data_IF_708271216476
#
_entry.id   IF_708271216476
#
_cell.length_a   1.000
_cell.length_b   1.000
_cell.length_c   1.000
_cell.angle_alpha   90.00
_cell.angle_beta   90.00
_cell.angle_gamma   90.00
#
_symmetry.space_group_name_H-M   'P 1'
#
loop_
_entity.id
_entity.type
_entity.pdbx_description
1 polymer ?
#
# COMPACT_ATOMS: atom_id res chain seq x y z
N UNK A 1 6.74 29.44 -17.37
CA UNK A 1 5.98 28.12 -17.69
C UNK A 1 4.95 28.04 -16.80
N UNK A 2 3.94 27.64 -17.02
CA UNK A 2 3.14 27.92 -16.52
C UNK A 2 3.06 26.25 -16.09
N UNK A 3 2.29 26.30 -14.82
CA UNK A 3 2.34 25.28 -13.85
C UNK A 3 1.14 24.18 -14.16
N UNK A 4 1.59 22.84 -14.47
CA UNK A 4 0.47 22.22 -14.72
C UNK A 4 -0.22 21.68 -14.21
N UNK A 5 -1.38 22.05 -13.72
CA UNK A 5 -2.18 21.51 -12.49
C UNK A 5 -2.83 20.01 -12.81
N UNK A 6 -3.15 19.64 -13.79
CA UNK A 6 -3.61 18.05 -14.02
C UNK A 6 -2.09 17.24 -13.67
N UNK A 7 -1.03 17.97 -13.87
CA UNK A 7 0.17 16.69 -13.67
C UNK A 7 0.60 16.87 -12.20
N UNK A 8 0.11 18.24 -11.36
CA UNK A 8 0.42 18.22 -10.10
C UNK A 8 -0.19 17.36 -9.02
N UNK A 9 -1.95 17.70 -9.82
CA UNK A 9 -3.02 16.75 -8.77
C UNK A 9 -2.60 15.03 -9.44
N UNK A 10 -1.99 14.78 -10.29
CA UNK A 10 -1.62 13.48 -10.28
C UNK A 10 -0.99 12.90 -9.76
N UNK A 11 0.39 14.29 -9.43
CA UNK A 11 1.81 13.55 -8.25
C UNK A 11 0.94 13.67 -6.65
N UNK A 12 0.26 14.22 -6.88
CA UNK A 12 -0.62 14.83 -5.20
C UNK A 12 -1.54 13.33 -4.94
N UNK A 13 -2.15 12.95 -5.65
CA UNK A 13 -3.13 11.62 -5.82
C UNK A 13 -2.08 10.35 -5.74
N UNK A 14 -0.72 10.53 -6.49
CA UNK A 14 0.19 9.16 -6.64
C UNK A 14 1.01 9.15 -5.15
N UNK A 15 1.30 10.31 -4.76
CA UNK A 15 2.06 10.70 -3.09
C UNK A 15 1.02 10.07 -2.16
N UNK A 16 -0.52 10.38 -2.28
CA UNK A 16 -1.15 10.02 -1.60
C UNK A 16 -1.71 8.50 -1.42
N UNK A 17 -1.95 8.02 -2.48
CA UNK A 17 -1.97 6.74 -2.67
C UNK A 17 -0.45 6.18 -2.02
N UNK A 18 0.66 6.57 -2.30
CA UNK A 18 1.85 5.61 -2.23
C UNK A 18 1.81 5.89 -0.84
N UNK A 19 1.66 6.73 0.15
CA UNK A 19 1.80 7.12 1.51
C UNK A 19 0.40 5.70 1.97
N UNK A 20 -0.73 5.98 1.59
CA UNK A 20 -1.52 4.87 2.13
C UNK A 20 -0.71 3.29 2.05
N UNK A 21 -0.47 2.87 0.94
CA UNK A 21 0.16 1.40 0.95
C UNK A 21 1.03 1.50 1.65
N UNK A 22 2.11 2.72 2.16
CA UNK A 22 3.32 2.22 2.94
C UNK A 22 2.35 1.98 4.06
N UNK A 23 2.00 3.41 4.39
CA UNK A 23 1.55 3.50 6.47
C UNK A 23 0.17 2.49 6.38
N UNK A 24 -0.45 2.51 6.14
CA UNK A 24 -1.93 1.51 5.91
C UNK A 24 -1.30 -0.26 5.63
N UNK A 25 -0.34 -0.10 4.83
CA UNK A 25 0.00 -1.74 4.35
C UNK A 25 0.75 -2.03 5.68
N UNK A 26 1.66 -1.76 6.75
CA UNK A 26 1.99 -2.22 7.42
C UNK A 26 0.85 -2.98 8.62
N UNK A 27 -0.19 -1.97 8.78
CA UNK A 27 -1.03 -2.07 9.61
C UNK A 27 -1.61 -3.20 8.94
N UNK A 28 -2.22 -3.34 8.30
CA UNK A 28 -2.63 -4.63 7.09
C UNK A 28 -1.82 -5.89 7.75
N UNK A 29 -0.79 -5.16 7.29
CA UNK A 29 0.30 -6.53 7.52
C UNK A 29 0.45 -7.21 8.98
N UNK A 30 0.60 -6.22 9.70
CA UNK A 30 0.33 -7.43 11.33
C UNK A 30 -1.00 -7.28 11.48
N UNK A 31 -1.96 -7.38 11.04
CA UNK A 31 -3.26 -7.99 11.22
C UNK A 31 -3.54 -9.37 10.04
N UNK A 32 -2.47 -9.58 9.19
CA UNK A 32 -2.58 -10.72 8.38
C UNK A 32 -1.59 -11.54 9.35
N UNK A 33 -0.84 -11.23 10.33
CA UNK A 33 0.37 -12.05 11.00
C UNK A 33 -0.13 -12.52 12.20
N UNK A 34 -1.34 -12.04 12.90
CA UNK A 34 -2.34 -12.28 14.06
C UNK A 34 -2.20 -13.64 14.11
N UNK A 35 -2.18 -14.64 13.12
CA UNK A 35 -2.47 -16.08 13.67
C UNK A 35 -1.41 -16.72 13.96
N UNK A 36 -0.52 -16.16 13.57
CA UNK A 36 0.89 -16.63 13.45
C UNK A 36 1.51 -16.46 15.50
N UNK A 37 0.94 -15.74 15.80
CA UNK A 37 1.59 -14.93 17.58
C UNK A 37 0.69 -15.55 18.35
N UNK A 38 1.67 -15.73 19.58
CA UNK A 38 0.88 -16.49 20.80
C UNK A 38 -0.16 -15.02 21.21
N UNK A 39 -0.96 -15.17 22.22
CA UNK A 39 -2.01 -13.94 22.75
C UNK A 39 -1.19 -12.89 23.20
N UNK A 40 -0.11 -13.30 24.08
CA UNK A 40 0.84 -12.02 24.84
C UNK A 40 1.34 -11.43 23.39
N UNK A 41 1.98 -12.23 22.51
CA UNK A 41 2.07 -11.06 21.21
C UNK A 41 1.13 -10.28 20.18
N UNK A 42 -0.05 -11.35 20.14
CA UNK A 42 -1.09 -10.27 19.60
C UNK A 42 -1.26 -9.04 20.31
N UNK A 43 -0.86 -8.62 21.34
CA UNK A 43 -1.40 -7.89 22.16
C UNK A 43 -0.13 -6.79 22.17
N UNK A 44 0.93 -7.19 21.91
CA UNK A 44 2.01 -6.56 21.10
C UNK A 44 2.05 -5.72 20.18
N UNK A 45 1.11 -6.88 19.17
CA UNK A 45 1.24 -6.48 17.84
C UNK A 45 0.26 -4.99 17.47
N UNK A 46 -0.59 -5.50 18.05
CA UNK A 46 -2.02 -4.51 18.28
C UNK A 46 -1.13 -3.29 18.82
N UNK A 47 -0.67 -3.47 19.79
CA UNK A 47 -0.02 -2.05 20.50
C UNK A 47 1.29 -1.58 19.40
N UNK A 48 1.42 -2.23 18.86
CA UNK A 48 2.40 -1.65 17.97
C UNK A 48 1.92 -0.44 16.82
N UNK A 49 0.68 -0.52 16.31
CA UNK A 49 0.03 0.23 15.25
C UNK A 49 -0.75 0.74 15.83
N UNK A 50 -1.39 1.05 17.21
CA UNK A 50 -2.51 1.35 17.62
C UNK A 50 -2.18 3.46 17.55
N UNK A 51 -1.27 3.92 17.84
CA UNK A 51 -1.16 5.39 17.58
C UNK A 51 -0.74 6.05 16.20
N UNK A 52 -1.20 4.70 15.64
CA UNK A 52 -0.87 5.43 13.75
C UNK A 52 -2.23 5.08 13.13
N UNK A 53 -3.03 4.11 13.16
CA UNK A 53 -3.45 3.23 12.19
C UNK A 53 -5.03 4.28 11.62
N UNK A 54 -5.19 4.92 12.33
CA UNK A 54 -6.55 5.64 11.81
C UNK A 54 -6.12 7.41 11.39
N UNK A 55 -5.13 7.18 11.72
CA UNK A 55 -4.36 8.09 10.83
C UNK A 55 -3.83 8.25 9.35
N UNK A 56 -3.31 6.89 9.42
CA UNK A 56 -2.77 6.03 8.12
C UNK A 56 -4.15 6.01 7.05
N UNK A 57 -4.88 5.51 7.65
CA UNK A 57 -6.47 5.73 6.60
C UNK A 57 -6.70 7.16 5.51
N UNK A 58 -6.20 8.12 6.79
CA UNK A 58 -6.69 9.35 5.97
C UNK A 58 -6.30 9.80 4.54
N UNK A 59 -4.87 8.81 4.28
CA UNK A 59 -4.21 9.41 3.14
C UNK A 59 -5.02 8.29 1.80
N UNK A 60 -5.54 7.63 2.16
CA UNK A 60 -6.90 6.50 1.19
C UNK A 60 -7.62 7.89 0.68
N UNK A 61 -8.35 8.83 1.63
CA UNK A 61 -9.39 9.67 1.88
C UNK A 61 -8.91 10.26 1.01
N UNK A 62 -8.06 11.05 1.42
CA UNK A 62 -7.52 12.31 0.74
C UNK A 62 -7.29 11.93 -0.76
N UNK A 63 -6.48 10.51 -1.35
CA UNK A 63 -6.61 10.14 -2.52
C UNK A 63 -7.65 10.20 -3.49
N UNK A 64 -8.48 9.11 -2.84
CA UNK A 64 -9.95 8.89 -3.57
C UNK A 64 -10.78 10.81 -3.78
N UNK A 65 -10.26 11.31 -2.73
CA UNK A 65 -10.99 13.24 -2.89
C UNK A 65 -10.22 13.81 -3.97
N UNK A 66 -9.29 13.37 -3.76
CA UNK A 66 -8.10 14.20 -5.24
C UNK A 66 -8.71 13.18 -6.43
N UNK A 67 -8.91 12.40 -6.77
CA UNK A 67 -9.20 11.51 -7.85
C UNK A 67 -10.81 12.30 -8.28
N UNK A 68 -11.56 12.67 -7.36
CA UNK A 68 -13.11 13.14 -7.38
C UNK A 68 -13.03 14.42 -7.52
N UNK A 69 -11.82 15.54 -7.43
CA UNK A 69 -12.32 16.76 -7.29
C UNK A 69 -11.52 17.02 -8.51
N UNK A 70 -10.41 16.41 -8.76
CA UNK A 70 -8.93 17.07 -9.66
C UNK A 70 -9.89 16.43 -11.21
N UNK A 71 -9.69 14.60 -10.91
CA UNK A 71 -10.71 14.17 -12.02
C UNK A 71 -11.93 13.19 -12.36
N UNK A 72 -12.74 14.09 -12.33
CA UNK A 72 -14.43 14.00 -11.74
C UNK A 72 -15.39 12.58 -12.57
N UNK A 73 -14.49 12.88 -14.05
CA UNK A 73 -15.20 11.85 -15.21
C UNK A 73 -14.12 10.25 -14.72
N UNK A 74 -13.14 10.47 -14.40
CA UNK A 74 -12.01 9.56 -14.25
C UNK A 74 -12.90 8.67 -12.66
N UNK A 75 -12.88 9.26 -12.07
CA UNK A 75 -13.82 8.81 -10.72
C UNK A 75 -14.67 7.91 -10.86
N UNK A 76 -15.39 8.90 -11.69
CA UNK A 76 -16.97 8.18 -11.93
C UNK A 76 -16.85 6.62 -12.42
N UNK A 77 -15.92 6.30 -13.67
CA UNK A 77 -15.22 5.15 -14.31
C UNK A 77 -14.50 4.39 -13.68
N UNK A 78 -13.98 4.74 -12.80
CA UNK A 78 -12.78 3.96 -11.59
C UNK A 78 -13.74 3.19 -10.53
N UNK A 79 -14.41 4.40 -9.80
CA UNK A 79 -15.44 3.19 -8.71
C UNK A 79 -16.62 2.76 -9.36
N UNK A 80 -17.10 2.54 -10.99
CA UNK A 80 -18.01 2.51 -11.50
C UNK A 80 -17.68 1.02 -11.79
N UNK A 81 -16.63 0.39 -12.27
CA UNK A 81 -15.66 -0.47 -12.73
C UNK A 81 -15.21 -1.54 -11.33
N UNK A 82 -15.28 -0.82 -10.27
CA UNK A 82 -14.34 -0.94 -9.57
C UNK A 82 -15.29 -1.51 -8.12
N UNK A 83 -16.88 -1.36 -8.27
CA UNK A 83 -17.35 -1.21 -7.28
C UNK A 83 -17.42 -2.08 -6.21
N UNK A 84 -17.49 -3.54 -6.53
CA UNK A 84 -17.99 -4.76 -5.94
C UNK A 84 -16.23 -4.88 -4.91
N UNK A 85 -15.21 -4.88 -5.79
CA UNK A 85 -13.77 -4.44 -4.88
C UNK A 85 -13.59 -3.51 -3.74
N UNK A 86 -14.27 -2.35 -4.24
CA UNK A 86 -14.29 -0.95 -3.17
C UNK A 86 -15.31 -1.32 -1.84
N UNK A 87 -16.11 -2.33 -2.59
CA UNK A 87 -17.22 -2.44 -1.31
C UNK A 87 -16.53 -3.56 -0.28
N UNK A 88 -15.89 -4.36 -0.76
CA UNK A 88 -15.32 -5.84 -0.44
C UNK A 88 -14.17 -4.88 0.67
N UNK A 89 -13.36 -3.89 -0.22
CA UNK A 89 -12.43 -3.10 1.06
C UNK A 89 -12.75 -2.78 1.73
N UNK A 90 -14.30 -2.07 2.23
CA UNK A 90 -14.75 -0.96 2.78
C UNK A 90 -15.14 -1.84 3.78
N UNK A 91 -16.04 -3.09 3.36
CA UNK A 91 -16.01 -4.20 4.70
C UNK A 91 -14.98 -5.00 5.43
N UNK A 92 -13.60 -4.78 4.53
CA UNK A 92 -12.21 -4.99 5.56
C UNK A 92 -11.96 -4.14 6.12
N UNK A 93 -12.00 -2.74 5.81
CA UNK A 93 -11.49 -1.44 6.94
C UNK A 93 -12.60 -1.77 8.13
N UNK A 94 -13.65 -2.08 7.60
CA UNK A 94 -14.69 -1.40 8.70
C UNK A 94 -14.77 -2.68 9.92
N UNK A 95 -14.39 -4.22 9.21
CA UNK A 95 -14.46 -5.13 10.06
C UNK A 95 -13.17 -4.86 11.14
N UNK A 96 -11.48 -4.53 10.54
CA UNK A 96 -10.59 -3.88 10.74
C UNK A 96 -10.71 -3.21 12.03
N UNK A 97 -11.53 -1.70 12.19
CA UNK A 97 -11.17 -0.74 12.81
C UNK A 97 -12.08 -1.85 13.92
N UNK A 98 -13.60 -1.75 14.25
CA UNK A 98 -14.14 -2.82 14.66
C UNK A 98 -13.29 -3.30 15.58
N UNK A 99 -12.87 -4.82 15.10
CA UNK A 99 -11.45 -5.20 15.92
C UNK A 99 -10.42 -4.91 16.73
N UNK A 100 -10.14 -3.57 15.56
CA UNK A 100 -8.77 -2.94 16.66
C UNK A 100 -9.71 -2.56 18.21
N UNK A 101 -10.73 -2.25 17.95
CA UNK A 101 -11.37 -1.23 19.18
C UNK A 101 -11.65 -2.15 20.20
N UNK A 102 -12.65 -3.23 19.80
CA UNK A 102 -12.90 -4.28 20.69
C UNK A 102 -12.13 -5.12 21.29
N UNK A 103 -10.82 -5.39 20.57
CA UNK A 103 -9.85 -6.56 20.82
C UNK A 103 -8.89 -6.27 21.94
N UNK A 104 -8.90 -4.44 22.26
CA UNK A 104 -8.34 -4.25 23.48
C UNK A 104 -8.90 -4.52 24.59
N UNK A 105 -10.73 -4.57 24.51
CA UNK A 105 -11.28 -4.39 25.96
C UNK A 105 -11.78 -6.20 25.58
N UNK A 106 -11.62 -6.84 24.70
CA UNK A 106 -12.06 -8.02 24.91
C UNK A 106 -11.25 -9.29 25.68
N UNK A 107 -12.33 -9.97 26.15
CA UNK A 107 -11.48 -11.19 27.90
C UNK A 107 -12.09 -12.74 26.50
N UNK A 108 -11.41 -13.40 27.22
CA UNK A 108 -12.16 -14.90 26.98
C UNK A 108 -12.10 -15.39 24.98
N UNK A 109 -13.09 -15.94 24.66
CA UNK A 109 -13.45 -16.12 23.60
C UNK A 109 -13.66 -14.77 22.72
N UNK A 110 -14.04 -13.77 22.94
CA UNK A 110 -14.33 -12.64 22.10
C UNK A 110 -13.11 -12.07 21.99
N UNK A 111 -12.03 -12.33 22.68
CA UNK A 111 -10.73 -11.78 22.07
C UNK A 111 -10.33 -12.48 20.66
N UNK A 112 -10.80 -13.66 20.78
CA UNK A 112 -10.55 -14.60 19.59
C UNK A 112 -11.28 -14.17 18.13
N UNK A 113 -12.66 -14.20 18.54
CA UNK A 113 -13.06 -13.67 17.29
C UNK A 113 -13.33 -12.44 16.89
N UNK A 114 -12.34 -11.41 17.65
CA UNK A 114 -11.74 -10.26 17.27
C UNK A 114 -10.45 -10.50 16.59
N UNK A 115 -9.77 -11.37 17.19
CA UNK A 115 -8.64 -11.23 16.16
C UNK A 115 -8.85 -12.35 14.82
N UNK A 116 -9.77 -12.78 14.68
CA UNK A 116 -9.99 -13.55 13.69
C UNK A 116 -10.90 -12.18 12.61
N UNK A 117 -11.80 -11.61 12.90
CA UNK A 117 -11.90 -9.78 12.42
C UNK A 117 -10.83 -9.35 12.15
N UNK A 118 -10.05 -8.85 12.80
CA UNK A 118 -9.07 -8.59 12.71
C UNK A 118 -8.38 -8.78 11.41
N UNK A 119 -7.62 -10.38 11.47
CA UNK A 119 -7.00 -10.99 10.52
C UNK A 119 -7.87 -10.67 8.94
N UNK A 120 -9.30 -11.55 9.45
CA UNK A 120 -10.15 -11.10 7.61
C UNK A 120 -10.65 -10.25 7.51
N UNK A 121 -10.38 -8.90 7.82
CA UNK A 121 -10.66 -7.63 7.53
C UNK A 121 -9.45 -7.23 6.62
N UNK A 122 -8.21 -7.27 7.54
CA UNK A 122 -6.76 -7.31 6.74
C UNK A 122 -6.70 -7.69 5.78
N UNK A 123 -6.77 -9.14 5.10
CA UNK A 123 -7.18 -9.24 4.03
C UNK A 123 -7.50 -8.98 2.82
N UNK A 124 -8.55 -9.27 3.38
CA UNK A 124 -10.26 -8.48 2.41
C UNK A 124 -9.84 -7.60 1.46
N UNK A 125 -9.20 -6.15 3.00
CA UNK A 125 -8.84 -4.81 2.40
C UNK A 125 -7.16 -5.23 1.47
N UNK A 126 -6.60 -5.94 1.50
CA UNK A 126 -5.53 -6.02 0.87
C UNK A 126 -5.63 -6.69 -0.59
N UNK A 127 -6.22 -7.84 -0.49
CA UNK A 127 -6.60 -8.68 -1.56
C UNK A 127 -7.53 -7.46 -2.64
N UNK A 128 -8.63 -7.00 -1.96
CA UNK A 128 -9.34 -6.25 -2.89
C UNK A 128 -8.62 -4.89 -3.80
N UNK A 129 -7.51 -4.70 -2.34
CA UNK A 129 -6.55 -3.19 -2.70
C UNK A 129 -5.73 -4.14 -4.33
N UNK A 130 -4.90 -5.20 -4.39
CA UNK A 130 -4.30 -5.71 -5.61
C UNK A 130 -4.82 -6.12 -6.19
N UNK A 131 -6.26 -6.37 -6.58
CA UNK A 131 -7.31 -7.09 -7.56
C UNK A 131 -8.10 -5.96 -7.95
N UNK A 132 -8.02 -4.47 -7.22
CA UNK A 132 -8.37 -3.23 -7.86
C UNK A 132 -7.14 -2.97 -8.85
N UNK A 133 -6.25 -2.81 -8.43
CA UNK A 133 -4.74 -2.37 -9.32
C UNK A 133 -4.50 -3.23 -10.36
N UNK A 134 -4.26 -4.52 -10.41
CA UNK A 134 -4.86 -5.86 -11.49
C UNK A 134 -5.89 -5.11 -12.24
N UNK A 135 -6.91 -4.95 -12.07
CA UNK A 135 -7.78 -4.26 -12.86
C UNK A 135 -7.52 -3.26 -13.36
N UNK A 136 -6.73 -2.07 -12.79
CA UNK A 136 -6.94 -0.84 -13.32
C UNK A 136 -5.75 -0.82 -14.25
N UNK A 137 -4.94 -1.49 -13.94
CA UNK A 137 -3.65 -2.30 -15.50
C UNK A 137 -4.03 -2.46 -16.50
N UNK A 138 -5.14 -3.40 -16.44
CA UNK A 138 -5.88 -4.09 -17.42
C UNK A 138 -6.48 -3.34 -18.17
N UNK A 139 -6.96 -1.86 -18.08
CA UNK A 139 -7.84 -0.92 -18.39
C UNK A 139 -9.47 -1.33 -18.30
N UNK A 140 -9.73 -2.31 -16.99
CA UNK A 140 -10.68 -2.96 -17.29
C UNK A 140 -11.79 -4.00 -17.85
N UNK A 141 -10.19 -4.85 -18.55
CA UNK A 141 -10.79 -5.58 -19.82
C UNK A 141 -11.31 -6.52 -18.93
N UNK A 142 -12.58 -7.58 -19.32
CA UNK A 142 -13.14 -8.62 -19.50
C UNK A 142 -12.60 -9.88 -19.78
N UNK A 143 -12.73 -10.38 -18.81
CA UNK A 143 -12.14 -12.00 -18.97
C UNK A 143 -11.71 -12.85 -18.41
N UNK A 144 -11.18 -14.22 -18.17
CA UNK A 144 -10.94 -15.09 -17.34
C UNK A 144 -9.20 -14.87 -16.82
N UNK A 145 -8.15 -14.54 -18.18
CA UNK A 145 -6.69 -14.07 -18.07
C UNK A 145 -7.33 -13.29 -17.33
N UNK A 146 -7.87 -11.43 -17.21
CA UNK A 146 -7.73 -10.50 -16.14
C UNK A 146 -7.79 -10.49 -15.27
N UNK A 147 -9.26 -11.71 -14.95
CA UNK A 147 -9.75 -11.56 -13.64
C UNK A 147 -8.36 -12.79 -13.08
N UNK A 148 -7.66 -13.44 -13.72
CA UNK A 148 -6.51 -14.21 -13.03
C UNK A 148 -5.68 -13.07 -12.77
N UNK A 149 -4.89 -12.40 -13.70
CA UNK A 149 -4.57 -11.57 -13.26
C UNK A 149 -4.53 -10.63 -12.34
N UNK A 150 -5.81 -10.09 -12.22
CA UNK A 150 -5.81 -9.10 -11.00
C UNK A 150 -6.16 -9.81 -9.86
N UNK A 151 -6.22 -11.56 -9.26
CA UNK A 151 -6.02 -11.98 -8.13
C UNK A 151 -4.56 -12.23 -8.04
N UNK A 152 -3.82 -12.62 -9.01
CA UNK A 152 -2.06 -12.12 -8.51
C UNK A 152 -1.65 -11.18 -8.66
N UNK A 153 -2.33 -10.49 -8.69
CA UNK A 153 -1.90 -9.05 -8.02
C UNK A 153 -2.50 -8.58 -6.60
N UNK A 154 -3.34 -8.73 -6.68
CA UNK A 154 -4.06 -9.12 -5.04
C UNK A 154 -3.47 -10.04 -4.24
N UNK A 155 -3.12 -11.26 -4.37
CA UNK A 155 -2.07 -12.20 -3.99
C UNK A 155 -0.92 -11.65 -3.08
N UNK A 156 0.38 -10.99 -4.87
CA UNK A 156 1.21 -10.62 -4.56
C UNK A 156 1.05 -9.28 -3.47
N UNK A 157 0.31 -8.57 -3.86
CA UNK A 157 0.10 -7.19 -2.55
C UNK A 157 -0.17 -7.78 -1.28
N UNK A 158 -0.62 -9.04 -0.77
CA UNK A 158 -1.30 -9.76 0.74
C UNK A 158 0.10 -9.99 0.83
N UNK A 159 1.23 -10.43 0.11
CA UNK A 159 2.27 -10.96 0.43
C UNK A 159 3.51 -9.80 0.71
N UNK A 160 3.55 -8.45 0.06
CA UNK A 160 3.80 -7.42 0.18
C UNK A 160 3.32 -6.74 0.97
N UNK A 161 2.22 -6.55 1.97
CA UNK A 161 2.06 -6.07 3.34
C UNK A 161 2.01 -6.99 4.02
N UNK A 162 2.45 -8.24 4.20
CA UNK A 162 2.99 -9.10 5.23
C UNK A 162 4.31 -8.70 5.29
N UNK A 163 5.38 -8.75 4.67
CA UNK A 163 6.93 -8.17 4.54
C UNK A 163 6.47 -6.59 4.91
N UNK A 164 5.83 -5.34 4.58
CA UNK A 164 5.83 -4.70 5.54
C UNK A 164 5.51 -5.12 6.72
N UNK A 165 3.98 -5.61 7.07
CA UNK A 165 4.13 -5.77 9.05
C UNK A 165 4.98 -6.43 9.51
N UNK A 166 5.62 -7.14 8.72
CA UNK A 166 6.64 -8.35 9.59
C UNK A 166 8.30 -6.96 9.75
N UNK A 167 8.65 -6.66 8.89
CA UNK A 167 9.47 -5.15 9.04
C UNK A 167 8.97 -4.31 9.92
N UNK A 168 8.12 -4.26 10.10
CA UNK A 168 7.77 -2.71 11.21
C UNK A 168 7.69 -3.41 12.67
N UNK A 169 7.18 -4.52 12.74
CA UNK A 169 7.36 -5.66 13.93
C UNK A 169 9.24 -5.71 14.43
N UNK A 170 9.69 -6.36 13.44
CA UNK A 170 11.00 -5.73 13.44
C UNK A 170 12.07 -4.52 14.40
N UNK A 171 11.18 -3.46 13.52
CA UNK A 171 11.35 -2.26 14.04
C UNK A 171 11.03 -1.37 15.65
N UNK A 172 9.64 -2.37 16.05
CA UNK A 172 9.22 -1.84 17.31
C UNK A 172 8.52 -3.14 17.87
N UNK A 173 9.34 -4.00 18.24
CA UNK A 173 9.35 -4.92 19.03
C UNK A 173 10.88 -5.76 19.59
N UNK A 174 10.73 -6.09 20.35
CA UNK A 174 11.62 -7.12 21.33
C UNK A 174 11.66 -8.71 21.15
N UNK A 175 12.83 -9.39 21.55
CA UNK A 175 13.26 -10.52 21.94
C UNK A 175 11.79 -11.73 20.72
N UNK A 176 11.44 -12.54 21.72
CA UNK A 176 10.96 -13.57 20.90
C UNK A 176 9.84 -13.13 19.48
N UNK A 177 9.28 -12.30 19.89
CA UNK A 177 8.42 -11.40 18.89
C UNK A 177 8.99 -10.65 17.62
N UNK A 178 10.27 -10.38 18.16
CA UNK A 178 11.23 -9.63 17.13
C UNK A 178 12.03 -10.48 16.05
N UNK A 179 12.28 -11.93 16.86
CA UNK A 179 12.92 -12.93 15.79
C UNK A 179 11.74 -13.61 14.77
N UNK A 180 10.84 -13.86 15.19
CA UNK A 180 9.44 -14.43 14.48
C UNK A 180 9.23 -13.55 12.96
N UNK A 181 9.08 -12.00 13.47
CA UNK A 181 8.96 -10.95 12.83
C UNK A 181 10.30 -10.83 11.59
N UNK A 182 11.67 -11.14 12.14
CA UNK A 182 12.33 -11.38 11.34
C UNK A 182 12.26 -12.88 10.33
N UNK A 183 11.76 -13.80 10.49
CA UNK A 183 11.50 -15.01 9.88
C UNK A 183 10.94 -14.70 8.99
N UNK A 184 9.15 -13.72 9.51
CA UNK A 184 8.42 -13.78 8.43
C UNK A 184 8.80 -12.24 7.46
N UNK A 185 9.54 -11.78 7.87
CA UNK A 185 9.79 -10.49 6.71
C UNK A 185 10.92 -11.54 5.72
N UNK A 186 11.84 -12.61 6.02
CA UNK A 186 12.10 -13.56 5.07
C UNK A 186 11.12 -14.10 4.00
N UNK A 187 10.37 -14.73 4.10
CA UNK A 187 9.45 -14.92 3.96
C UNK A 187 8.34 -14.23 3.18
N UNK A 188 7.98 -13.11 3.22
CA UNK A 188 6.97 -12.08 2.70
C UNK A 188 8.30 -11.84 1.53
N UNK A 189 9.60 -11.61 2.05
CA UNK A 189 10.65 -11.04 0.95
C UNK A 189 10.33 -11.96 -0.41
N UNK A 190 10.53 -13.39 0.10
CA UNK A 190 10.44 -14.43 -1.02
C UNK A 190 9.16 -14.49 -1.76
N UNK A 191 8.14 -14.01 -0.93
CA UNK A 191 6.44 -13.97 -1.83
C UNK A 191 6.34 -12.89 -2.26
N UNK A 192 7.05 -11.04 -2.35
CA UNK A 192 6.76 -10.42 -2.88
C UNK A 192 8.08 -10.65 -3.86
N UNK A 193 9.08 -11.27 -3.75
CA UNK A 193 10.41 -11.42 -5.45
C UNK A 193 9.24 -12.50 -6.36
N UNK A 194 8.64 -13.08 -5.53
CA UNK A 194 8.06 -14.46 -6.91
C UNK A 194 6.86 -13.59 -7.26
N UNK A 195 6.20 -12.81 -6.37
CA UNK A 195 4.84 -11.75 -6.72
C UNK A 195 5.08 -10.84 -7.86
N UNK A 196 6.34 -10.06 -8.16
CA UNK A 196 6.93 -9.37 -8.94
C UNK A 196 7.25 -9.64 -10.37
N UNK A 197 8.17 -11.29 -10.11
CA UNK A 197 8.35 -12.13 -11.35
C UNK A 197 7.49 -12.35 -11.77
N UNK A 198 6.19 -12.80 -11.76
CA UNK A 198 4.65 -13.33 -12.26
C UNK A 198 4.14 -12.11 -12.57
N UNK A 199 4.11 -11.52 -12.02
CA UNK A 199 3.39 -9.83 -12.59
C UNK A 199 4.15 -8.99 -13.24
N UNK A 200 5.78 -9.30 -13.35
CA UNK A 200 6.69 -8.80 -14.45
C UNK A 200 6.36 -9.66 -15.74
N UNK A 201 5.95 -10.62 -15.81
CA UNK A 201 5.79 -11.76 -17.08
C UNK A 201 4.33 -11.91 -17.01
N UNK A 202 3.78 -11.41 -16.38
CA UNK A 202 2.11 -11.62 -17.13
C UNK A 202 2.23 -10.36 -17.53
N UNK A 203 2.10 -8.77 -17.20
CA UNK A 203 1.87 -7.60 -17.08
C UNK A 203 1.84 -7.13 -18.53
N UNK A 204 3.10 -7.80 -19.88
CA UNK A 204 3.30 -7.55 -21.28
C UNK A 204 2.28 -8.14 -21.67
N UNK A 205 1.52 -9.34 -21.16
CA UNK A 205 0.34 -9.89 -22.11
C UNK A 205 -0.99 -9.22 -21.77
N UNK A 206 -0.96 -8.80 -20.38
CA UNK A 206 -2.25 -8.36 -20.07
C UNK A 206 -2.37 -6.70 -20.65
N UNK A 207 -1.67 -5.91 -21.10
CA UNK A 207 -1.60 -4.84 -21.01
C UNK A 207 -0.18 -4.00 -22.42
N UNK A 208 -1.26 -4.26 -23.68
CA UNK A 208 -0.41 -3.36 -24.64
C UNK A 208 0.48 -2.09 -24.43
N UNK A 209 -0.21 -1.60 -23.69
CA UNK A 209 0.19 -0.05 -23.66
C UNK A 209 1.48 0.09 -22.55
N UNK A 210 1.47 -0.97 -21.63
CA UNK A 210 2.98 -1.53 -20.82
C UNK A 210 3.43 -2.21 -21.67
N UNK A 211 3.13 -3.16 -22.17
CA UNK A 211 4.07 -3.93 -23.44
C UNK A 211 5.11 -2.88 -24.25
N UNK A 212 4.67 -2.08 -24.87
CA UNK A 212 5.15 -1.02 -25.51
C UNK A 212 6.15 -0.34 -25.05
N UNK A 213 5.85 0.26 -23.60
CA UNK A 213 7.11 1.15 -23.40
C UNK A 213 7.85 0.30 -22.95
N UNK A 214 7.46 -1.19 -22.28
CA UNK A 214 8.52 -2.01 -21.84
C UNK A 214 9.74 -2.58 -22.76
N UNK A 215 9.25 -2.44 -24.19
CA UNK A 215 10.02 -3.43 -24.97
C UNK A 215 10.56 -2.24 -25.98
N UNK A 216 10.49 -0.94 -26.00
CA UNK A 216 10.42 0.42 -26.61
C UNK A 216 12.21 0.79 -26.52
N UNK A 217 13.15 -0.26 -27.34
CA UNK A 217 14.64 0.07 -27.09
C UNK A 217 14.57 1.82 -28.13
N UNK A 218 15.79 1.93 -27.34
CA UNK A 218 16.71 2.39 -26.12
C UNK A 218 15.82 2.42 -24.70
N UNK A 219 14.71 3.32 -25.24
CA UNK A 219 14.44 4.21 -24.11
C UNK A 219 14.34 3.19 -22.53
N UNK A 220 14.12 1.49 -22.98
CA UNK A 220 13.64 0.54 -22.15
C UNK A 220 15.33 0.66 -21.33
N UNK A 221 16.27 1.41 -21.45
CA UNK A 221 17.40 1.34 -21.25
C UNK A 221 17.47 2.17 -19.42
N UNK A 222 16.23 3.19 -19.34
CA UNK A 222 16.17 4.08 -18.35
C UNK A 222 15.30 3.39 -17.10
N UNK A 223 14.38 2.63 -17.82
CA UNK A 223 13.46 1.90 -16.96
C UNK A 223 13.97 0.69 -16.84
N UNK A 224 15.00 -0.28 -17.04
CA UNK A 224 15.41 -0.87 -15.99
C UNK A 224 16.45 -0.81 -15.21
N UNK A 225 16.57 0.81 -14.38
CA UNK A 225 17.42 1.07 -13.56
C UNK A 225 16.02 0.82 -12.22
N UNK A 226 14.60 0.98 -12.78
CA UNK A 226 13.71 0.41 -11.71
C UNK A 226 13.94 -1.04 -10.89
N UNK A 227 13.99 -1.65 -11.80
CA UNK A 227 13.88 -3.56 -11.67
C UNK A 227 15.03 -3.67 -11.03
N UNK A 228 16.03 -3.30 -11.57
CA UNK A 228 17.57 -3.17 -10.63
C UNK A 228 18.26 -2.36 -9.68
N UNK A 229 17.34 -1.66 -9.18
CA UNK A 229 17.19 -1.09 -8.04
C UNK A 229 16.51 -1.58 -6.57
N UNK A 230 15.22 -2.11 -7.18
CA UNK A 230 14.49 -3.48 -6.76
C UNK A 230 15.45 -4.69 -6.03
N UNK A 231 15.85 -5.03 -6.89
CA UNK A 231 16.31 -5.88 -6.90
C UNK A 231 17.81 -5.83 -5.32
N UNK A 232 18.32 -4.60 -5.59
CA UNK A 232 19.40 -4.37 -4.87
C UNK A 232 18.96 -3.80 -4.15
N UNK A 233 17.61 -3.14 -3.46
CA UNK A 233 16.77 -3.16 -2.55
C UNK A 233 16.21 -4.21 -1.56
N UNK A 234 15.92 -5.30 -2.15
CA UNK A 234 15.67 -6.79 -1.94
C UNK A 234 16.69 -7.47 -1.14
N UNK A 235 17.61 -7.52 -2.24
CA UNK A 235 18.85 -7.45 -1.64
C UNK A 235 19.84 -6.94 -0.39
N UNK A 236 19.30 -5.69 -0.33
CA UNK A 236 19.80 -4.66 1.12
C UNK A 236 19.09 -5.19 2.16
N UNK A 237 17.71 -5.67 2.14
CA UNK A 237 16.64 -6.20 2.99
C UNK A 237 16.83 -7.26 3.65
N UNK A 238 17.36 -8.02 2.75
CA UNK A 238 17.60 -9.31 2.95
C UNK A 238 18.81 -9.48 4.48
N UNK A 239 19.71 -8.72 3.29
CA UNK A 239 21.16 -8.79 4.33
C UNK A 239 20.46 -7.83 5.47
N UNK A 240 19.66 -7.40 6.13
CA UNK A 240 19.09 -6.18 7.28
C UNK A 240 18.37 -7.48 8.04
N UNK A 241 17.96 -8.64 7.63
CA UNK A 241 17.30 -9.33 8.55
C UNK A 241 18.01 -10.23 9.26
N UNK A 242 19.51 -9.31 9.08
CA UNK A 242 20.15 -10.55 10.23
C UNK A 242 20.16 -9.56 11.89
N UNK A 243 20.24 -10.46 12.95
CA UNK A 243 20.07 -9.71 14.06
C UNK A 243 21.13 -8.86 14.76
N UNK A 244 22.35 -8.66 14.10
CA UNK A 244 23.69 -7.20 14.19
C UNK A 244 23.34 -5.98 13.61
N UNK A 245 22.49 -6.34 12.71
CA UNK A 245 21.86 -4.83 11.79
C UNK A 245 20.76 -4.32 12.58
N UNK A 246 21.20 -2.61 12.48
CA UNK A 246 19.83 -1.98 12.96
C UNK A 246 18.56 -2.08 12.39
N UNK A 247 17.67 -2.03 13.74
CA UNK A 247 16.29 -2.87 13.30
C UNK A 247 15.59 -2.14 12.84
N UNK A 248 15.99 -0.78 11.82
CA UNK A 248 15.40 0.34 11.03
C UNK A 248 15.68 -0.64 9.54
N UNK A 249 16.36 -0.62 9.34
CA UNK A 249 17.21 -1.16 8.04
C UNK A 249 16.03 -2.17 7.22
N UNK A 250 15.23 -2.67 7.67
CA UNK A 250 14.45 -4.07 7.03
C UNK A 250 13.22 -3.23 6.56
N UNK A 251 13.00 -1.77 7.28
CA UNK A 251 11.46 -1.62 7.21
C UNK A 251 12.24 -0.58 6.15
N UNK A 252 13.09 0.31 6.27
CA UNK A 252 13.36 1.23 4.69
C UNK A 252 13.38 0.07 3.60
N UNK A 253 14.74 -0.39 3.84
CA UNK A 253 14.20 -1.79 2.71
C UNK A 253 13.12 -2.19 1.90
N UNK A 254 12.11 -2.28 3.03
CA UNK A 254 10.98 -2.58 2.36
C UNK A 254 10.10 -1.54 1.81
N UNK A 255 10.29 -0.25 2.63
CA UNK A 255 9.59 1.01 1.46
C UNK A 255 10.60 1.41 0.42
N UNK A 256 11.88 1.12 0.15
CA UNK A 256 12.49 0.89 -0.60
C UNK A 256 11.81 0.21 -2.03
N UNK A 257 11.61 -0.79 -1.89
CA UNK A 257 11.01 -1.76 -2.66
C UNK A 257 9.72 -1.08 -2.94
N UNK A 258 8.74 -0.75 -2.16
CA UNK A 258 7.46 0.13 -2.72
C UNK A 258 7.79 1.24 -3.58
N UNK A 259 8.22 2.15 -2.97
CA UNK A 259 8.31 3.14 -3.81
C UNK A 259 8.82 2.99 -5.12
N UNK A 260 9.78 2.27 -5.44
CA UNK A 260 10.62 1.79 -6.79
C UNK A 260 9.24 1.40 -7.49
N UNK A 261 8.94 0.19 -7.20
CA UNK A 261 7.61 -0.38 -7.63
C UNK A 261 6.56 0.12 -8.09
N UNK A 262 6.20 1.30 -7.38
CA UNK A 262 4.79 2.71 -6.86
C UNK A 262 5.72 3.05 -8.62
N UNK A 263 6.99 3.80 -8.15
CA UNK A 263 7.54 4.58 -9.63
C UNK A 263 7.64 4.11 -10.89
N UNK A 264 7.50 2.56 -11.17
CA UNK A 264 7.36 1.65 -12.09
C UNK A 264 6.24 1.57 -12.70
N UNK A 265 5.49 1.53 -12.08
CA UNK A 265 3.78 1.17 -12.32
C UNK A 265 3.65 3.05 -12.89
N UNK A 266 3.77 3.92 -12.20
CA UNK A 266 3.81 5.56 -12.48
C UNK A 266 3.86 5.75 -13.62
N UNK A 267 5.66 5.46 -13.92
CA UNK A 267 5.64 5.24 -15.43
C UNK A 267 5.35 5.07 -16.33
N UNK A 268 4.35 3.41 -15.97
CA UNK A 268 4.05 2.30 -17.12
C UNK A 268 2.54 3.11 -17.15
N UNK A 269 1.78 4.00 -16.12
CA UNK A 269 0.64 3.89 -16.90
C UNK A 269 0.62 5.68 -17.63
N UNK A 270 1.37 6.22 -16.92
CA UNK A 270 1.26 7.41 -17.70
C UNK A 270 0.85 8.27 -19.38
N UNK A 271 0.22 8.68 -19.78
CA UNK A 271 -0.33 9.84 -18.82
C UNK A 271 -1.98 9.54 -18.85
N UNK A 272 -2.07 8.42 -18.52
CA UNK A 272 -3.48 7.85 -18.26
C UNK A 272 -3.95 8.14 -17.06
N UNK A 273 -5.02 8.72 -16.64
CA UNK A 273 -5.53 8.41 -15.52
C UNK A 273 -6.22 6.72 -15.43
N UNK A 274 -7.22 6.42 -16.34
CA UNK A 274 -7.74 5.45 -17.20
C UNK A 274 -6.74 4.94 -18.23
N UNK A 275 -6.25 3.79 -17.78
CA UNK A 275 -5.65 3.14 -18.88
C UNK A 275 -6.33 3.07 -20.00
N UNK A 276 -5.44 3.39 -21.58
CA UNK A 276 -6.72 3.05 -22.85
C UNK A 276 -7.89 3.92 -23.07
N UNK A 277 -8.42 4.47 -21.75
CA UNK A 277 -9.34 5.31 -22.31
C UNK A 277 -9.36 6.90 -21.97
N UNK A 278 -8.63 7.24 -21.15
CA UNK A 278 -8.79 8.90 -21.13
C UNK A 278 -7.21 8.81 -20.00
N UNK A 279 -6.21 10.47 -20.33
CA UNK A 279 -5.31 10.86 -19.80
C UNK A 279 -5.92 11.58 -18.72
N UNK A 280 -5.09 12.03 -18.28
CA UNK A 280 -4.92 13.30 -17.03
C UNK A 280 -5.61 14.73 -17.59
N UNK A 281 -4.61 15.16 -18.82
CA UNK A 281 -5.95 16.25 -19.26
C UNK A 281 -6.82 16.09 -19.95
N UNK A 282 -7.61 14.75 -19.99
CA UNK A 282 -9.36 14.90 -20.29
C UNK A 282 -9.83 14.75 -19.52
N UNK A 283 -9.80 14.01 -18.40
CA UNK A 283 -10.38 13.78 -17.36
C UNK A 283 -10.13 15.15 -16.20
N UNK A 284 -9.05 15.75 -16.67
CA UNK A 284 -8.95 16.73 -15.52
C UNK A 284 -10.24 18.28 -15.57
N UNK A 285 -10.36 18.44 -13.84
CA UNK A 285 -11.33 19.79 -14.07
C UNK A 285 -11.26 20.78 -14.35
N UNK A 286 -12.23 21.84 -14.76
CA UNK A 286 -12.16 22.93 -15.09
C UNK A 286 -10.92 23.74 -14.69
N UNK A 287 -9.80 24.66 -15.18
CA UNK A 287 -8.32 25.22 -14.38
C UNK A 287 -8.61 26.15 -13.18
N UNK A 288 -9.81 26.69 -13.19
CA UNK A 288 -10.71 27.76 -12.22
C UNK A 288 -10.45 26.77 -11.06
N UNK A 289 -11.24 25.70 -11.16
CA UNK A 289 -11.42 24.81 -9.63
C UNK A 289 -10.51 23.95 -9.27
N UNK A 290 -9.12 23.65 -10.39
CA UNK A 290 -8.10 23.19 -9.99
C UNK A 290 -7.14 24.44 -9.39
N UNK A 291 -7.02 25.74 -9.40
CA UNK A 291 -6.01 26.36 -8.97
C UNK A 291 -6.97 27.08 -7.54
N UNK A 292 -8.12 26.47 -7.42
CA UNK A 292 -8.72 27.12 -6.19
C UNK A 292 -8.44 25.87 -5.02
N UNK A 293 -8.53 24.36 -5.43
CA UNK A 293 -8.11 23.32 -4.78
C UNK A 293 -6.48 23.31 -4.39
N UNK A 294 -5.60 23.84 -5.24
CA UNK A 294 -4.58 23.80 -5.74
C UNK A 294 -3.75 24.99 -4.17
N UNK A 295 -4.45 25.80 -4.16
CA UNK A 295 -4.21 26.60 -2.85
C UNK A 295 -4.49 26.10 -1.25
N UNK A 296 -5.70 25.26 -1.28
CA UNK A 296 -6.15 24.63 -0.18
C UNK A 296 -5.06 23.63 -0.50
N UNK A 297 -4.48 22.68 -1.00
CA UNK A 297 -3.84 21.43 -0.79
C UNK A 297 -2.30 22.09 -0.36
N UNK A 298 -1.78 23.42 -1.09
CA UNK A 298 -0.54 23.84 -0.37
C UNK A 298 -0.49 24.65 1.06
N UNK A 299 -2.15 24.74 1.43
CA UNK A 299 -2.31 25.13 2.87
C UNK A 299 -2.19 23.63 4.10
N UNK A 300 -3.36 22.89 3.26
CA UNK A 300 -3.21 21.63 4.23
C UNK A 300 -2.61 20.56 4.33
N UNK A 301 -1.39 20.41 3.29
CA UNK A 301 -1.07 19.15 2.64
C UNK A 301 0.16 19.04 3.64
N UNK A 302 0.78 20.31 3.61
CA UNK A 302 1.95 20.35 4.35
C UNK A 302 1.61 20.19 5.99
N UNK A 303 0.40 20.63 6.67
CA UNK A 303 0.01 19.93 7.83
C UNK A 303 -0.24 19.06 8.24
N UNK A 304 -0.71 18.50 7.20
CA UNK A 304 -0.82 16.82 7.45
C UNK A 304 0.07 16.45 7.20
N UNK A 305 1.22 16.51 6.40
CA UNK A 305 2.38 16.29 6.73
C UNK A 305 3.46 16.01 7.70
N UNK A 306 3.16 17.39 8.96
CA UNK A 306 3.59 17.53 9.96
C UNK A 306 3.41 16.79 10.84
N UNK A 307 1.88 17.19 10.92
CA UNK A 307 1.25 16.06 12.46
C UNK A 307 1.57 14.53 11.97
N UNK A 308 1.83 14.16 10.71
CA UNK A 308 2.04 13.08 10.42
C UNK A 308 3.60 12.63 10.94
N UNK A 309 4.38 13.19 10.93
CA UNK A 309 5.74 13.30 11.27
C UNK A 309 5.93 13.49 12.59
N UNK A 310 5.37 14.39 12.95
CA UNK A 310 4.98 14.32 14.83
C UNK A 310 5.13 13.31 15.48
N UNK A 311 3.99 12.68 15.15
CA UNK A 311 3.59 11.51 15.49
C UNK A 311 4.14 10.62 15.92
N UNK A 312 5.19 10.31 14.50
CA UNK A 312 6.15 8.89 14.18
C UNK A 312 7.15 9.21 14.81
N UNK A 313 7.51 10.64 15.51
CA UNK A 313 8.40 11.23 15.46
C UNK A 313 8.31 11.04 18.06
N UNK A 314 6.84 11.25 18.09
CA UNK A 314 6.39 11.22 19.41
C UNK A 314 6.58 9.68 19.90
N UNK A 315 6.00 8.77 19.09
CA UNK A 315 6.14 7.07 19.27
C UNK A 315 6.85 6.49 18.59
N UNK A 316 8.30 6.97 18.22
CA UNK A 316 8.98 6.25 17.93
C UNK A 316 9.85 4.97 18.50
N UNK A 317 9.71 4.99 19.76
CA UNK A 317 10.11 3.85 20.73
C UNK A 317 9.48 2.39 20.29
N UNK A 318 10.24 1.13 20.56
CA UNK A 318 9.63 0.14 20.74
C UNK A 318 8.85 -0.16 22.06
N UNK A 319 7.73 -1.09 21.57
CA UNK A 319 6.56 -1.20 22.18
C UNK A 319 6.79 -2.59 23.71
N UNK A 320 6.66 -2.14 25.18
CA UNK A 320 7.45 -2.75 25.96
C UNK A 320 5.99 -3.44 26.87
N UNK A 321 4.48 -2.99 26.42
CA UNK A 321 3.87 -3.68 27.10
C UNK A 321 2.05 -3.28 26.15
N UNK A 322 1.50 -4.04 26.29
CA UNK A 322 -0.41 -3.80 25.70
C UNK A 322 -0.20 -2.34 26.07
N UNK A 323 -1.73 -1.67 25.07
CA UNK A 323 -2.00 -0.13 25.06
C UNK A 323 -2.61 0.22 26.06
N UNK A 324 -3.05 -0.36 26.95
CA UNK A 324 -3.85 -0.40 27.96
C UNK A 324 -3.24 -1.59 29.36
N UNK A 325 -3.27 -1.20 30.54
CA UNK A 325 -3.36 -2.22 31.83
C UNK A 325 -4.74 -1.91 32.39
#
# INVERSE_FOLDING_TARGET
MNLDLAVVFAVLMGVSILAYVVLDGYDLGVGMLMPAATPTEQDLMVASIGPFWDANETWLVLGIGLLLVAFPRAHGVVLGELYLPVAAMLIGLMLRGVAFEFRIKAEGWHAELWNWLFWFGSFLASLAQGFMLGRYITGFEDGVGYWLFALLVGASVCGGYVLLGATWLVLRTEGELQHKARAWARWGLLWVALGVALVSLATPLASETVRDKWFDFPRTLGLMLLPAASLAAGMWLWRSLRPEVADWQPFAGAVAIYVLAFLGLAYSIFPYVVVDRMTIWDAASHDSALRFMFWGAVIVLPFIAGYTVFAYRVFRGKVRGALYK
#
